data_IF_090538254691
#
_entry.id   IF_090538254691
#
_cell.length_a   1.000
_cell.length_b   1.000
_cell.length_c   1.000
_cell.angle_alpha   90.00
_cell.angle_beta   90.00
_cell.angle_gamma   90.00
#
_symmetry.space_group_name_H-M   'P 1'
#
loop_
_entity.id
_entity.type
_entity.pdbx_description
1 polymer ?
#
# COMPACT_ATOMS: atom_id res chain seq x y z
N UNK A 1 -5.81 41.94 5.85
CA UNK A 1 -6.36 40.65 5.47
C UNK A 1 -5.85 39.22 6.45
N UNK A 2 -7.06 38.43 6.49
CA UNK A 2 -6.74 37.55 7.34
C UNK A 2 -5.40 36.74 7.26
N UNK A 3 -4.82 36.47 7.97
CA UNK A 3 -3.42 36.33 8.36
C UNK A 3 -3.09 34.93 8.51
N UNK A 4 -3.98 33.99 8.50
CA UNK A 4 -4.42 32.57 8.38
C UNK A 4 -5.31 32.44 7.40
N UNK A 5 -5.14 31.37 6.14
CA UNK A 5 -6.42 30.91 5.34
C UNK A 5 -6.12 29.84 4.99
N UNK A 6 -7.47 28.81 4.30
CA UNK A 6 -7.15 27.77 3.50
C UNK A 6 -7.12 27.73 2.23
N UNK A 7 -6.88 26.83 1.24
CA UNK A 7 -7.32 26.28 0.18
C UNK A 7 -7.52 25.25 -0.28
N UNK A 8 -8.85 24.90 -0.86
CA UNK A 8 -8.61 23.83 -1.09
C UNK A 8 -8.46 23.31 -2.91
N UNK A 9 -8.13 22.00 -3.09
CA UNK A 9 -7.69 22.23 -4.53
C UNK A 9 -8.07 20.75 -4.79
N UNK A 10 -9.20 20.60 -5.86
CA UNK A 10 -9.76 19.05 -6.07
C UNK A 10 -9.30 18.59 -7.27
N UNK A 11 -9.50 17.44 -7.44
CA UNK A 11 -8.69 16.50 -8.95
C UNK A 11 -9.78 15.40 -9.46
N UNK A 12 -9.91 15.61 -10.44
CA UNK A 12 -10.83 14.81 -11.02
C UNK A 12 -10.05 13.17 -10.97
N UNK A 13 -9.04 13.03 -10.70
CA UNK A 13 -8.82 11.28 -10.89
C UNK A 13 -7.94 10.98 -9.28
N UNK A 14 -8.65 10.62 -8.60
CA UNK A 14 -7.54 10.16 -7.28
C UNK A 14 -6.34 9.47 -7.19
N UNK A 15 -5.44 9.25 -6.54
CA UNK A 15 -4.54 8.55 -7.04
C UNK A 15 -3.76 8.37 -5.16
N UNK A 16 -3.19 6.89 -5.27
CA UNK A 16 -2.57 6.74 -4.10
C UNK A 16 -1.11 7.78 -4.38
N UNK A 17 -0.69 8.62 -3.23
CA UNK A 17 -0.21 10.27 -3.28
C UNK A 17 1.71 9.59 -2.79
N UNK A 18 2.13 9.92 -4.01
CA UNK A 18 3.62 9.89 -4.29
C UNK A 18 4.17 11.13 -4.13
N UNK A 19 3.82 11.99 -4.62
CA UNK A 19 4.04 13.75 -4.25
C UNK A 19 2.97 14.42 -4.21
N UNK A 20 3.36 15.60 -3.40
CA UNK A 20 2.18 17.08 -3.64
C UNK A 20 3.54 18.09 -4.03
N UNK A 21 3.19 18.71 -5.15
CA UNK A 21 4.03 19.89 -5.54
C UNK A 21 3.36 21.23 -5.57
N UNK A 22 3.83 21.94 -4.77
CA UNK A 22 3.73 23.23 -4.77
C UNK A 22 4.16 24.50 -5.22
N UNK A 23 3.59 25.04 -6.31
CA UNK A 23 4.12 26.63 -7.16
C UNK A 23 4.21 27.38 -6.37
N UNK A 24 4.94 27.82 -5.82
CA UNK A 24 5.18 29.05 -5.20
C UNK A 24 5.50 30.12 -5.78
N UNK A 25 5.01 31.26 -6.17
CA UNK A 25 5.87 32.49 -6.98
C UNK A 25 6.27 33.64 -6.32
N UNK A 26 5.13 33.78 -5.55
CA UNK A 26 5.75 35.27 -4.94
C UNK A 26 5.33 34.89 -2.80
N UNK A 27 6.18 35.33 -2.17
CA UNK A 27 6.56 35.29 -1.08
C UNK A 27 6.12 34.13 -0.48
N UNK A 28 7.13 32.80 -1.27
CA UNK A 28 7.29 31.40 -1.00
C UNK A 28 7.65 30.86 0.82
N UNK A 29 6.92 30.40 1.31
CA UNK A 29 7.14 29.54 2.21
C UNK A 29 5.92 29.85 3.21
N UNK A 30 5.02 30.12 2.60
CA UNK A 30 3.64 30.53 3.41
C UNK A 30 3.02 29.12 3.78
N UNK A 31 3.06 27.98 3.01
CA UNK A 31 2.29 27.26 3.30
C UNK A 31 2.77 26.52 4.27
N UNK A 32 1.90 26.01 5.71
CA UNK A 32 2.48 25.68 7.04
C UNK A 32 1.44 24.22 7.25
N UNK A 33 0.37 23.99 6.59
CA UNK A 33 0.03 22.46 7.04
C UNK A 33 -0.36 22.16 5.52
N UNK A 34 -0.46 21.20 5.29
CA UNK A 34 -1.22 19.82 4.14
C UNK A 34 -1.55 19.08 4.40
N UNK A 35 -3.78 19.07 4.35
CA UNK A 35 -4.43 17.90 4.44
C UNK A 35 -4.81 17.29 2.99
N UNK A 36 -4.86 15.96 3.17
CA UNK A 36 -5.92 15.13 2.37
C UNK A 36 -7.02 14.60 3.08
N UNK A 37 -8.12 14.34 1.83
CA UNK A 37 -9.33 13.98 2.57
C UNK A 37 -9.63 12.57 2.55
N UNK A 38 -9.61 12.05 3.21
CA UNK A 38 -10.23 10.97 3.45
C UNK A 38 -11.62 10.00 2.79
N UNK A 39 -11.43 8.91 2.51
CA UNK A 39 -12.74 7.82 2.29
C UNK A 39 -14.05 8.53 3.38
N UNK A 40 -13.53 8.54 4.25
CA UNK A 40 -14.73 8.92 5.34
C UNK A 40 -15.18 10.94 5.35
N UNK A 41 -14.29 11.14 4.46
CA UNK A 41 -14.78 12.79 5.03
C UNK A 41 -13.91 13.48 5.43
N UNK A 42 -13.15 12.61 6.73
CA UNK A 42 -12.33 13.83 7.08
C UNK A 42 -11.03 14.14 6.59
N UNK A 43 -10.91 15.33 6.72
CA UNK A 43 -9.50 16.34 6.81
C UNK A 43 -7.82 15.14 7.53
N UNK A 44 -6.84 14.53 6.98
CA UNK A 44 -5.69 14.06 7.28
C UNK A 44 -4.56 15.17 7.20
N UNK A 45 -3.64 15.45 8.11
CA UNK A 45 -2.34 16.32 7.91
C UNK A 45 -1.42 15.29 7.61
N UNK A 46 -0.66 15.57 6.27
CA UNK A 46 -0.04 14.59 5.74
C UNK A 46 1.51 15.42 5.61
N UNK A 47 1.78 16.96 6.14
CA UNK A 47 3.10 17.26 6.71
C UNK A 47 2.11 18.92 7.18
N UNK A 48 3.34 19.16 8.28
CA UNK A 48 3.00 20.10 8.98
C UNK A 48 4.54 20.73 9.24
N UNK A 49 4.39 22.37 9.26
CA UNK A 49 5.73 23.64 9.27
C UNK A 49 5.66 23.88 10.53
N UNK A 50 7.11 24.26 11.61
CA UNK A 50 6.60 24.85 12.89
C UNK A 50 6.34 26.01 12.73
N UNK A 51 7.05 27.01 11.67
CA UNK A 51 6.64 28.36 11.41
C UNK A 51 6.21 28.36 9.81
N UNK A 52 5.71 29.05 9.72
CA UNK A 52 6.18 30.46 8.36
C UNK A 52 6.97 30.22 7.88
N UNK A 53 7.81 30.96 6.99
CA UNK A 53 8.83 31.55 6.35
C UNK A 53 8.35 32.31 4.78
N UNK A 54 9.24 33.32 5.42
CA UNK A 54 9.40 34.23 3.77
C UNK A 54 10.58 34.05 2.82
N UNK A 55 10.31 32.87 1.47
CA UNK A 55 11.34 33.21 0.59
C UNK A 55 11.14 34.06 -0.86
N UNK A 56 12.11 34.82 -0.65
CA UNK A 56 11.46 35.67 -1.78
C UNK A 56 11.90 35.31 -3.47
N UNK A 57 12.30 34.51 -3.77
CA UNK A 57 12.39 33.66 -5.16
C UNK A 57 11.15 32.60 -5.15
N UNK A 58 10.86 32.60 -6.52
CA UNK A 58 10.08 31.43 -7.09
C UNK A 58 10.72 30.19 -6.48
N UNK A 59 9.53 28.67 -6.17
CA UNK A 59 10.12 27.61 -5.60
C UNK A 59 9.18 26.54 -6.02
N UNK A 60 9.24 25.41 -6.36
CA UNK A 60 8.86 24.06 -6.17
C UNK A 60 8.80 23.67 -4.59
N UNK A 61 7.80 23.52 -4.11
CA UNK A 61 7.95 23.19 -2.56
C UNK A 61 7.28 21.66 -2.78
N UNK A 62 7.92 20.34 -2.73
CA UNK A 62 7.96 19.13 -2.56
C UNK A 62 7.76 18.79 -1.53
N UNK A 63 6.22 18.38 -0.82
CA UNK A 63 5.85 18.03 0.35
C UNK A 63 6.73 17.08 0.82
N UNK A 64 7.26 17.32 2.04
CA UNK A 64 7.83 15.91 2.61
C UNK A 64 7.04 15.01 3.36
N UNK A 65 6.28 13.79 2.58
CA UNK A 65 5.21 13.36 3.36
C UNK A 65 6.65 11.83 3.81
N UNK A 66 6.27 11.55 5.01
CA UNK A 66 6.80 10.61 5.85
C UNK A 66 6.11 9.66 5.72
N UNK A 67 5.03 9.26 5.44
CA UNK A 67 4.00 8.45 5.39
C UNK A 67 2.55 9.17 4.81
N UNK A 68 2.93 8.31 3.68
CA UNK A 68 2.01 8.09 2.58
C UNK A 68 0.40 7.65 2.69
N UNK A 69 -0.62 8.42 2.43
CA UNK A 69 -1.91 8.03 3.02
C UNK A 69 -1.98 6.76 2.65
N UNK A 70 -3.12 5.65 3.24
CA UNK A 70 -3.05 4.01 2.45
C UNK A 70 -4.37 3.93 1.79
N UNK A 71 -4.98 5.37 0.75
CA UNK A 71 -6.23 5.47 0.38
C UNK A 71 -5.39 6.31 -0.83
N UNK A 72 -6.47 6.17 -1.69
CA UNK A 72 -6.44 7.45 -2.97
C UNK A 72 -7.30 8.91 -2.36
N UNK A 73 -6.27 9.66 -3.22
CA UNK A 73 -6.52 11.11 -2.70
C UNK A 73 -6.87 11.93 -3.79
N UNK A 74 -8.32 12.89 -3.17
CA UNK A 74 -8.83 13.61 -4.66
C UNK A 74 -9.10 15.17 -4.14
N UNK A 75 -8.72 15.29 -3.17
CA UNK A 75 -8.49 16.89 -2.53
C UNK A 75 -7.37 17.17 -1.55
N UNK A 76 -7.02 18.27 -1.75
CA UNK A 76 -6.20 18.76 -0.87
C UNK A 76 -6.65 19.76 -0.21
N UNK A 77 -5.82 20.44 0.76
CA UNK A 77 -6.25 21.73 1.79
C UNK A 77 -5.04 22.10 2.18
N UNK A 78 -4.92 23.08 1.71
CA UNK A 78 -3.61 23.73 1.88
C UNK A 78 -3.68 24.99 2.96
N UNK A 79 -2.95 25.14 4.26
CA UNK A 79 -3.04 25.76 5.12
C UNK A 79 -2.04 26.63 4.97
N UNK A 80 -2.24 28.47 4.47
CA UNK A 80 -1.43 29.51 4.41
C UNK A 80 -1.37 29.96 5.45
N UNK A 81 -0.23 30.50 6.11
CA UNK A 81 0.24 31.60 7.10
C UNK A 81 0.57 32.60 6.91
N UNK A 82 0.21 33.95 6.27
CA UNK A 82 1.24 35.27 5.70
C UNK A 82 1.63 35.64 6.72
N UNK A 83 1.82 35.20 7.74
CA UNK A 83 2.34 36.32 9.20
C UNK A 83 3.89 36.76 8.55
N UNK A 84 4.92 35.66 8.33
CA UNK A 84 5.82 35.89 8.29
C UNK A 84 6.18 36.84 6.96
N UNK A 85 5.27 37.02 6.14
CA UNK A 85 5.37 37.81 4.45
C UNK A 85 4.94 39.29 4.97
N UNK A 86 4.14 39.53 5.97
CA UNK A 86 3.33 40.97 6.36
C UNK A 86 2.55 41.09 5.16
N UNK A 87 2.32 40.37 4.36
CA UNK A 87 1.43 40.65 3.24
C UNK A 87 0.51 39.35 2.45
N UNK A 88 0.83 39.12 1.10
CA UNK A 88 0.15 37.42 0.89
C UNK A 88 0.88 36.90 -0.04
N UNK A 89 0.66 35.24 -0.11
CA UNK A 89 1.38 34.31 -0.58
C UNK A 89 0.71 33.80 -1.46
N UNK A 90 1.81 33.97 -2.84
CA UNK A 90 1.53 33.66 -4.24
C UNK A 90 1.32 31.90 -4.49
N UNK A 91 0.32 31.06 -4.69
CA UNK A 91 0.23 29.46 -5.05
C UNK A 91 -0.31 30.16 -6.73
N UNK A 92 0.62 29.40 -7.52
CA UNK A 92 0.16 29.13 -9.25
C UNK A 92 -0.76 27.70 -8.93
N UNK A 93 -0.46 26.88 -8.82
CA UNK A 93 -0.41 25.96 -8.90
C UNK A 93 0.19 25.03 -7.93
N UNK A 94 -0.78 23.65 -7.80
CA UNK A 94 -1.01 22.19 -7.02
C UNK A 94 -0.86 21.22 -8.02
N UNK A 95 0.33 20.49 -7.96
CA UNK A 95 0.35 19.02 -8.41
C UNK A 95 0.31 18.10 -7.39
N UNK A 96 -0.49 16.94 -7.63
CA UNK A 96 -0.57 16.16 -6.13
C UNK A 96 -0.53 14.86 -8.18
N UNK A 97 0.58 14.06 -7.49
CA UNK A 97 1.46 13.01 -7.76
C UNK A 97 1.37 11.61 -7.48
N UNK A 98 0.59 10.58 -8.22
CA UNK A 98 0.38 9.37 -7.46
C UNK A 98 0.16 8.40 -8.79
N UNK A 99 -0.36 7.32 -8.17
CA UNK A 99 -0.71 5.79 -8.85
C UNK A 99 -1.77 5.93 -8.78
N UNK A 100 -2.92 5.26 -10.12
CA UNK A 100 -4.19 5.62 -10.20
C UNK A 100 -4.40 4.23 -9.96
N UNK A 101 -3.47 3.15 -10.06
CA UNK A 101 -3.90 1.59 -10.11
C UNK A 101 -5.08 1.27 -9.29
N UNK A 102 -5.80 0.06 -10.08
CA UNK A 102 -7.07 -0.20 -9.14
C UNK A 102 -6.84 -1.55 -8.15
N UNK A 103 -5.36 -1.88 -8.37
CA UNK A 103 -5.43 -2.83 -7.77
C UNK A 103 -4.76 -2.62 -6.27
N UNK A 104 -5.87 -3.01 -5.29
CA UNK A 104 -5.41 -2.62 -3.88
C UNK A 104 -3.93 -2.66 -3.58
N UNK A 105 -3.41 -2.27 -2.62
CA UNK A 105 -2.61 -2.05 -2.32
C UNK A 105 -1.78 -3.08 -1.86
N UNK A 106 -0.55 -3.54 -2.46
CA UNK A 106 0.29 -5.14 -2.40
C UNK A 106 -0.47 -5.97 -1.22
N UNK A 107 -0.43 -6.62 -0.73
CA UNK A 107 -0.88 -7.37 -0.09
C UNK A 107 0.20 -7.08 1.49
N UNK A 108 -0.45 -6.50 2.73
CA UNK A 108 1.21 -6.09 3.69
C UNK A 108 1.75 -7.66 3.38
N UNK A 109 3.40 -7.46 2.93
CA UNK A 109 4.22 -8.37 2.69
C UNK A 109 4.70 -8.82 4.25
N UNK A 110 4.70 -8.00 5.16
CA UNK A 110 5.12 -8.41 6.50
C UNK A 110 4.41 -9.51 7.09
N UNK A 111 3.16 -9.84 6.46
CA UNK A 111 2.37 -11.01 7.00
C UNK A 111 2.26 -11.88 6.04
N UNK A 112 3.18 -12.07 4.94
CA UNK A 112 3.62 -13.47 4.21
C UNK A 112 3.91 -14.93 5.21
N UNK A 113 4.87 -14.54 6.15
CA UNK A 113 4.82 -15.74 7.37
C UNK A 113 3.34 -16.09 7.96
N UNK A 114 2.56 -15.41 8.44
CA UNK A 114 1.10 -15.73 8.57
C UNK A 114 0.01 -16.32 7.19
N UNK A 115 0.30 -15.68 6.29
CA UNK A 115 -0.28 -16.10 5.33
C UNK A 115 0.56 -17.80 4.78
N UNK A 116 1.72 -17.60 4.37
CA UNK A 116 2.59 -19.24 4.49
C UNK A 116 1.89 -20.32 5.31
N UNK A 117 1.77 -19.95 6.54
CA UNK A 117 1.27 -20.79 7.96
C UNK A 117 -0.07 -21.13 7.58
N UNK A 118 -1.27 -20.27 7.17
CA UNK A 118 -2.52 -20.61 6.89
C UNK A 118 -2.27 -22.04 5.93
N UNK A 119 -1.65 -22.01 5.11
CA UNK A 119 -1.38 -23.03 3.91
C UNK A 119 -0.98 -24.45 4.54
N UNK A 120 -0.60 -24.28 5.40
CA UNK A 120 -0.14 -25.45 6.12
C UNK A 120 -1.22 -26.19 6.53
N UNK A 121 -1.24 -27.97 6.14
CA UNK A 121 -2.04 -28.57 6.25
C UNK A 121 -4.08 -28.51 6.20
N UNK A 122 -4.15 -27.26 4.79
CA UNK A 122 -5.62 -26.56 4.34
C UNK A 122 -5.78 -27.47 3.64
N UNK A 123 -7.24 -27.71 3.12
CA UNK A 123 -7.60 -28.90 2.64
C UNK A 123 -8.19 -28.20 1.25
N UNK A 124 -8.39 -26.98 1.22
CA UNK A 124 -9.04 -26.31 0.16
C UNK A 124 -8.14 -25.65 -1.00
N UNK A 125 -6.70 -25.75 -0.25
CA UNK A 125 -5.45 -25.05 -1.32
C UNK A 125 -5.07 -26.64 -1.62
N UNK A 126 -4.81 -27.65 -0.81
CA UNK A 126 -3.98 -28.67 -1.02
C UNK A 126 -4.17 -29.62 -2.01
N UNK A 127 -3.03 -30.07 -3.31
CA UNK A 127 -3.32 -30.64 -4.24
C UNK A 127 -2.51 -32.36 -3.57
N UNK A 128 -2.32 -32.76 -2.83
CA UNK A 128 -2.34 -33.99 -2.13
C UNK A 128 -2.58 -33.64 -0.78
N UNK A 129 -2.73 -35.28 0.03
CA UNK A 129 -2.76 -35.73 1.40
C UNK A 129 -2.01 -36.98 1.48
N UNK A 130 -1.76 -37.34 2.62
CA UNK A 130 -1.26 -38.10 3.37
C UNK A 130 -2.15 -39.02 4.58
N UNK A 131 -2.59 -39.98 4.28
CA UNK A 131 -3.39 -40.67 5.78
C UNK A 131 -1.96 -41.40 6.02
N UNK A 132 -1.77 -41.68 7.42
CA UNK A 132 -1.05 -42.00 8.57
C UNK A 132 -1.55 -42.49 9.98
N UNK A 133 -1.54 -43.78 9.59
CA UNK A 133 -2.70 -44.32 11.15
C UNK A 133 -3.85 -44.10 11.03
N UNK A 134 -4.93 -43.36 10.06
CA UNK A 134 -6.11 -43.26 10.06
C UNK A 134 -6.21 -41.82 9.70
N UNK A 135 -5.17 -40.82 10.01
CA UNK A 135 -4.91 -39.14 10.27
C UNK A 135 -4.70 -39.03 8.78
N UNK A 136 -5.32 -37.77 8.09
CA UNK A 136 -5.19 -37.50 6.88
C UNK A 136 -4.14 -36.24 7.49
N UNK A 137 -3.35 -35.80 6.75
CA UNK A 137 -2.71 -34.43 6.80
C UNK A 137 -2.63 -34.08 5.09
N UNK A 138 -2.47 -32.58 4.51
CA UNK A 138 -2.88 -32.01 3.58
C UNK A 138 -1.59 -31.03 3.32
N UNK A 139 -1.19 -31.38 2.00
CA UNK A 139 0.14 -30.68 1.68
C UNK A 139 0.46 -30.46 -0.33
N UNK A 140 1.05 -29.76 -0.34
CA UNK A 140 1.67 -28.66 -1.61
C UNK A 140 2.52 -29.60 -2.48
N UNK A 141 2.14 -30.17 -3.68
CA UNK A 141 3.31 -30.77 -3.90
C UNK A 141 4.17 -30.25 -4.63
N UNK A 142 4.04 -28.99 -4.75
CA UNK A 142 4.64 -27.72 -5.24
C UNK A 142 6.46 -27.59 -4.30
N UNK A 143 5.84 -27.94 -2.91
CA UNK A 143 6.73 -27.45 -2.01
C UNK A 143 7.24 -28.47 -2.14
N UNK A 144 6.37 -29.90 -1.52
CA UNK A 144 7.12 -31.01 -1.00
C UNK A 144 8.32 -31.15 -2.05
N UNK A 145 8.11 -31.07 -3.64
CA UNK A 145 8.63 -31.11 -5.06
C UNK A 145 10.17 -30.39 -4.62
N UNK A 146 9.94 -29.23 -4.24
CA UNK A 146 10.70 -28.16 -4.28
C UNK A 146 12.00 -28.51 -2.88
N UNK A 147 11.09 -29.53 -1.73
CA UNK A 147 11.81 -29.46 -0.37
C UNK A 147 12.35 -30.89 -0.31
N UNK A 148 12.06 -32.10 -1.22
CA UNK A 148 12.73 -33.47 -1.20
C UNK A 148 12.62 -33.96 -2.42
N UNK A 149 13.92 -34.59 -2.93
CA UNK A 149 14.26 -35.18 -4.01
C UNK A 149 13.20 -36.26 -4.49
N UNK A 150 13.00 -36.88 -3.18
CA UNK A 150 12.18 -37.91 -3.10
C UNK A 150 10.66 -37.93 -3.58
N UNK A 151 10.52 -36.49 -3.19
CA UNK A 151 8.73 -36.09 -3.53
C UNK A 151 8.73 -35.44 -4.72
N UNK A 152 10.04 -34.92 -5.30
CA UNK A 152 9.77 -34.08 -6.72
C UNK A 152 10.11 -35.17 -7.74
N UNK A 153 10.51 -36.74 -7.25
CA UNK A 153 10.27 -37.73 -8.40
C UNK A 153 9.17 -38.66 -7.86
N UNK A 154 8.65 -38.59 -6.95
CA UNK A 154 7.23 -38.92 -6.75
C UNK A 154 6.24 -38.22 -7.41
N UNK A 155 6.16 -36.86 -7.05
CA UNK A 155 5.07 -36.23 -7.63
C UNK A 155 5.19 -35.85 -9.57
N UNK A 156 6.54 -35.92 -10.04
CA UNK A 156 6.60 -36.41 -11.89
C UNK A 156 6.08 -37.35 -12.38
N UNK A 157 5.81 -38.54 -11.08
CA UNK A 157 6.07 -39.82 -11.77
C UNK A 157 4.29 -40.44 -11.32
N UNK A 158 3.01 -40.11 -11.93
CA UNK A 158 1.70 -40.24 -12.32
C UNK A 158 1.39 -41.47 -12.18
N UNK A 159 2.26 -42.63 -12.04
CA UNK A 159 2.24 -44.05 -12.53
C UNK A 159 2.43 -44.77 -11.57
N UNK A 160 3.22 -44.16 -9.96
CA UNK A 160 3.43 -45.48 -9.01
C UNK A 160 2.30 -45.64 -7.64
N UNK A 161 1.74 -46.49 -7.90
CA UNK A 161 0.94 -46.97 -6.25
C UNK A 161 1.97 -47.49 -5.07
N UNK A 162 2.14 -46.77 -4.00
CA UNK A 162 2.86 -46.69 -3.29
C UNK A 162 2.18 -48.37 -2.67
N UNK A 163 3.28 -49.35 -2.19
CA UNK A 163 2.68 -50.62 -1.80
C UNK A 163 3.74 -50.64 -0.25
N UNK A 164 3.52 -49.55 0.23
CA UNK A 164 3.83 -49.64 2.05
C UNK A 164 3.24 -48.51 2.51
N UNK A 165 1.94 -49.14 3.21
CA UNK A 165 1.14 -48.23 4.41
C UNK A 165 0.38 -46.78 4.24
N UNK A 166 0.97 -46.00 2.93
CA UNK A 166 0.33 -44.83 2.69
C UNK A 166 -0.29 -45.05 1.53
N UNK A 167 -1.26 -44.51 1.94
CA UNK A 167 -2.94 -44.53 0.55
C UNK A 167 -2.00 -43.50 -0.24
N UNK A 168 -2.11 -43.06 -1.35
CA UNK A 168 -2.53 -41.69 -2.06
C UNK A 168 -3.88 -41.59 -2.47
N UNK A 169 -4.33 -40.58 -1.56
CA UNK A 169 -5.83 -40.34 -2.58
C UNK A 169 -5.94 -38.81 -2.76
N UNK A 170 -6.31 -39.15 -4.00
CA UNK A 170 -6.61 -37.81 -4.84
C UNK A 170 -8.19 -37.07 -4.05
N UNK A 171 -7.99 -35.81 -3.95
CA UNK A 171 -8.92 -35.37 -3.31
C UNK A 171 -10.35 -34.64 -4.09
N UNK A 172 -9.54 -35.32 -5.48
CA UNK A 172 -10.76 -35.68 -6.73
C UNK A 172 -12.38 -36.57 -6.06
N UNK A 173 -12.04 -37.40 -5.24
CA UNK A 173 -12.24 -38.96 -4.87
C UNK A 173 -12.73 -38.59 -3.29
N UNK A 174 -13.10 -37.40 -2.29
CA UNK A 174 -13.40 -37.36 -1.37
C UNK A 174 -14.59 -36.77 -1.12
#
# INVERSE_FOLDING_TARGET
MPVRVFSIAWFCDPVFVDAINIYETYNAGGVVDVEVLSPEGSWLSVWQADHPMVITTSRMFSVPIEKAPPFRVSALKLHVDCTASGTWVEIDAVELVGRIVDTAPPPDVTQLQEDLARLVNDKDTSDISFNIEGQTFYAHRGILSVRSQYFSLLCKDSTRKMTNNFEFIPTENV
#
